data_IF_833462621441
#
_entry.id   IF_833462621441
#
_cell.length_a   1.000
_cell.length_b   1.000
_cell.length_c   1.000
_cell.angle_alpha   90.00
_cell.angle_beta   90.00
_cell.angle_gamma   90.00
#
_symmetry.space_group_name_H-M   'P 1'
#
loop_
_entity.id
_entity.type
_entity.pdbx_description
1 polymer ?
#
# COMPACT_ATOMS: atom_id res chain seq x y z
N UNK A 1 0.04 -18.65 2.69
CA UNK A 1 1.34 -17.13 2.57
C UNK A 1 1.25 -18.31 3.89
N UNK A 2 3.04 -17.74 3.87
CA UNK A 2 3.23 -18.32 5.34
C UNK A 2 2.85 -17.66 6.80
N UNK A 3 2.89 -18.86 7.89
CA UNK A 3 2.11 -18.36 8.94
C UNK A 3 1.96 -16.69 9.45
N UNK A 4 2.99 -16.06 9.50
CA UNK A 4 3.33 -14.76 9.97
C UNK A 4 2.78 -13.72 9.12
N UNK A 5 2.51 -14.36 7.42
CA UNK A 5 1.81 -13.15 7.07
C UNK A 5 0.59 -13.33 6.81
N UNK A 6 -0.42 -12.16 6.64
CA UNK A 6 -1.95 -11.90 5.69
C UNK A 6 -1.83 -11.09 5.02
N UNK A 7 -2.85 -11.54 4.01
CA UNK A 7 -3.43 -10.35 3.25
C UNK A 7 -4.58 -9.41 3.98
N UNK A 8 -4.58 -9.31 4.85
CA UNK A 8 -5.40 -8.77 5.73
C UNK A 8 -4.98 -7.62 6.46
N UNK A 9 -3.24 -7.45 6.31
CA UNK A 9 -2.72 -6.23 6.73
C UNK A 9 -1.83 -6.06 5.51
N UNK A 10 -1.29 -4.08 5.48
CA UNK A 10 -0.82 -3.81 4.69
C UNK A 10 0.12 -2.79 5.16
N UNK A 11 1.30 -2.31 5.05
CA UNK A 11 2.38 -1.32 5.17
C UNK A 11 1.99 -0.40 3.92
N UNK A 12 1.32 0.89 4.40
CA UNK A 12 1.15 1.73 3.15
C UNK A 12 1.56 3.16 3.14
N UNK A 13 1.83 4.17 1.95
CA UNK A 13 1.57 5.29 2.03
C UNK A 13 0.11 5.66 1.96
N UNK A 14 -0.66 6.43 2.33
CA UNK A 14 -1.93 6.96 2.91
C UNK A 14 -1.67 8.49 1.88
N UNK A 15 -2.70 9.02 0.93
CA UNK A 15 -2.48 10.44 0.11
C UNK A 15 -3.44 10.98 1.12
N UNK A 16 -3.35 12.19 1.11
CA UNK A 16 -4.13 12.88 2.09
C UNK A 16 -5.36 13.32 1.61
N UNK A 17 -6.27 13.45 2.02
CA UNK A 17 -7.56 13.59 1.48
C UNK A 17 -8.09 14.44 0.74
N UNK A 18 -7.37 15.34 0.31
CA UNK A 18 -7.96 16.46 -0.85
C UNK A 18 -7.06 15.34 -2.24
N UNK A 19 -6.18 14.98 -2.27
CA UNK A 19 -6.18 13.37 -2.72
C UNK A 19 -7.07 12.20 -2.87
N UNK A 20 -7.32 11.51 -1.64
CA UNK A 20 -7.47 10.41 -2.32
C UNK A 20 -9.39 11.01 -1.94
N UNK A 21 -9.81 12.03 -1.78
CA UNK A 21 -11.30 11.92 -1.61
C UNK A 21 -11.77 11.70 -3.68
N UNK A 22 -11.23 12.69 -4.99
CA UNK A 22 -11.68 12.27 -5.69
C UNK A 22 -11.09 10.99 -6.69
N UNK A 23 -10.08 10.86 -5.78
CA UNK A 23 -9.42 8.88 -6.29
C UNK A 23 -10.85 8.04 -5.95
N UNK A 24 -11.07 8.11 -4.23
CA UNK A 24 -12.35 7.66 -3.66
C UNK A 24 -13.83 7.25 -4.51
N UNK A 25 -13.97 9.00 -5.25
CA UNK A 25 -15.14 8.71 -5.97
C UNK A 25 -14.98 7.80 -7.31
N UNK A 26 -13.71 7.05 -7.73
CA UNK A 26 -13.37 6.75 -8.97
C UNK A 26 -13.64 4.97 -8.40
N UNK A 27 -12.92 5.03 -7.06
CA UNK A 27 -12.45 3.53 -6.99
C UNK A 27 -14.18 2.75 -6.18
N UNK A 28 -14.74 3.78 -5.96
CA UNK A 28 -16.49 3.64 -5.15
C UNK A 28 -17.30 2.84 -6.39
N UNK A 29 -17.05 3.32 -7.70
CA UNK A 29 -17.74 2.69 -8.60
C UNK A 29 -17.07 1.75 -9.27
N UNK A 30 -15.47 1.60 -9.34
CA UNK A 30 -14.95 0.68 -10.31
C UNK A 30 -13.70 -0.26 -9.59
N UNK A 31 -13.76 -0.26 -8.23
CA UNK A 31 -12.60 -0.86 -7.37
C UNK A 31 -13.08 -2.00 -6.53
N UNK A 32 -13.22 -3.06 -6.62
CA UNK A 32 -13.98 -3.84 -5.73
C UNK A 32 -12.95 -4.26 -4.55
N UNK A 33 -11.98 -3.73 -4.13
CA UNK A 33 -11.65 -3.67 -2.87
C UNK A 33 -12.34 -1.85 -2.09
N UNK A 34 -12.48 -1.40 -2.81
CA UNK A 34 -12.93 0.31 -2.05
C UNK A 34 -13.05 -0.10 -0.42
N UNK A 35 -14.29 -0.91 -0.12
CA UNK A 35 -14.78 -1.31 0.90
C UNK A 35 -14.14 -1.70 2.00
N UNK A 36 -12.78 -2.34 1.73
CA UNK A 36 -11.66 -2.86 2.24
C UNK A 36 -10.78 -2.08 3.01
N UNK A 37 -10.02 -1.33 1.84
CA UNK A 37 -8.98 -0.26 1.66
C UNK A 37 -9.47 1.06 1.18
N UNK A 38 -8.17 2.18 1.62
CA UNK A 38 -8.84 3.45 1.38
C UNK A 38 -7.99 3.53 0.33
N UNK A 39 -7.73 4.67 -0.45
CA UNK A 39 -6.83 4.75 -1.50
C UNK A 39 -5.43 4.77 -0.92
N UNK A 40 -4.79 3.99 -1.44
CA UNK A 40 -3.47 3.97 -1.02
C UNK A 40 -1.99 3.08 -1.95
N UNK A 41 -1.00 3.44 -2.03
CA UNK A 41 0.30 2.87 -2.15
C UNK A 41 0.51 1.46 -1.69
N UNK A 42 0.93 0.76 -2.32
CA UNK A 42 1.23 -0.33 -1.18
C UNK A 42 3.15 -0.06 -0.86
N UNK A 43 3.58 -0.43 -0.15
CA UNK A 43 4.79 -0.74 0.03
C UNK A 43 5.61 -2.00 0.38
N UNK A 44 4.24 -3.06 1.44
CA UNK A 44 4.99 -4.04 1.92
C UNK A 44 3.07 -4.84 1.88
N UNK A 45 3.21 -5.83 1.52
CA UNK A 45 1.65 -6.29 1.11
C UNK A 45 2.30 -7.92 0.63
N UNK A 46 1.43 -8.77 1.30
CA UNK A 46 1.09 -9.08 2.29
C UNK A 46 1.59 -8.49 3.47
N UNK A 47 1.38 -7.87 4.34
CA UNK A 47 2.07 -7.92 5.53
C UNK A 47 2.07 -8.99 6.59
N UNK A 48 2.43 -8.20 7.70
CA UNK A 48 2.72 -9.26 9.44
C UNK A 48 0.90 -9.67 9.86
N UNK A 49 0.92 -10.52 10.43
CA UNK A 49 -0.63 -11.16 11.26
C UNK A 49 -0.84 -10.20 11.66
N UNK A 50 0.30 -9.79 12.95
CA UNK A 50 -0.51 -9.46 14.09
C UNK A 50 0.99 -8.07 14.20
N UNK A 51 0.64 -7.12 13.33
CA UNK A 51 1.46 -5.96 13.79
C UNK A 51 1.16 -4.54 14.51
N UNK A 52 -0.12 -5.15 15.35
CA UNK A 52 -0.70 -4.45 16.03
C UNK A 52 -1.24 -5.09 17.53
N UNK A 53 -0.98 -4.41 18.78
CA UNK A 53 -1.17 -4.49 19.99
C UNK A 53 -2.28 -3.66 20.56
N UNK A 54 -3.74 -4.18 21.76
CA UNK A 54 -4.50 -3.11 22.61
C UNK A 54 -3.85 -2.21 22.88
N UNK A 55 -3.94 -1.07 22.67
CA UNK A 55 -3.57 0.10 23.56
C UNK A 55 -4.41 -0.10 24.98
N UNK A 56 -3.53 -0.23 25.64
CA UNK A 56 -3.72 -0.22 27.55
C UNK A 56 -4.46 1.06 28.09
N UNK A 57 -4.84 2.35 27.37
CA UNK A 57 -5.14 3.28 27.67
C UNK A 57 -6.50 4.02 26.99
N UNK A 58 -7.68 3.47 27.79
CA UNK A 58 -8.91 4.26 27.31
C UNK A 58 -10.22 3.03 26.96
N UNK A 59 -11.41 4.01 27.02
CA UNK A 59 -12.49 2.85 27.24
C UNK A 59 -12.93 2.34 25.78
N UNK A 60 -12.53 2.42 24.52
CA UNK A 60 -12.19 2.01 23.50
C UNK A 60 -10.95 1.03 23.01
N UNK A 61 -11.24 -0.04 21.68
CA UNK A 61 -10.73 -0.60 21.27
C UNK A 61 -9.65 -0.29 19.93
N UNK A 62 -8.72 0.69 20.56
CA UNK A 62 -7.79 1.30 19.69
C UNK A 62 -6.41 0.23 20.10
N UNK A 63 -5.66 0.47 19.04
CA UNK A 63 -4.67 -0.47 18.70
C UNK A 63 -3.42 -0.09 18.83
N UNK A 64 -2.16 -0.26 18.81
CA UNK A 64 -0.70 0.71 18.21
C UNK A 64 -0.22 -0.79 17.78
N UNK A 65 0.51 -0.06 16.60
CA UNK A 65 1.80 -0.77 16.43
C UNK A 65 2.43 -1.13 17.44
N UNK A 66 3.05 -2.42 17.32
CA UNK A 66 3.56 -3.57 18.19
C UNK A 66 4.97 -2.66 18.36
N UNK A 67 5.87 -2.04 19.88
CA UNK A 67 7.03 -1.53 19.89
C UNK A 67 7.90 -1.73 18.91
N UNK A 68 8.71 -3.14 18.53
CA UNK A 68 9.39 -4.00 17.89
C UNK A 68 8.91 -3.37 16.34
N UNK A 69 7.88 -3.41 15.67
CA UNK A 69 7.78 -3.34 14.06
C UNK A 69 7.87 -1.43 13.99
N UNK A 70 7.43 -0.68 15.34
CA UNK A 70 7.84 0.52 15.48
C UNK A 70 9.13 1.04 14.81
N UNK A 71 10.28 0.25 15.66
CA UNK A 71 11.58 0.22 15.70
C UNK A 71 12.39 0.25 14.55
N UNK A 72 11.59 -0.88 14.08
CA UNK A 72 12.11 -0.86 12.55
C UNK A 72 11.98 0.00 11.35
N UNK A 73 10.19 0.78 11.91
CA UNK A 73 9.88 1.26 10.68
C UNK A 73 10.88 2.40 10.76
N UNK A 74 11.01 2.94 12.28
CA UNK A 74 11.73 4.06 12.42
C UNK A 74 12.93 4.02 12.04
N UNK A 75 13.77 2.54 11.90
CA UNK A 75 15.31 2.42 11.96
C UNK A 75 14.77 2.61 10.44
N UNK A 76 13.99 2.13 9.42
CA UNK A 76 13.89 1.97 7.86
C UNK A 76 13.98 3.74 7.12
N UNK A 77 13.28 4.48 7.86
CA UNK A 77 13.09 5.94 7.60
C UNK A 77 13.68 6.75 7.98
N UNK A 78 14.89 6.31 9.32
CA UNK A 78 15.94 7.59 9.41
C UNK A 78 16.66 8.09 8.73
N UNK A 79 16.84 7.89 7.05
CA UNK A 79 18.12 8.64 6.12
C UNK A 79 17.28 9.34 5.17
N UNK A 80 16.05 8.96 5.38
CA UNK A 80 14.98 9.16 4.21
C UNK A 80 14.29 10.52 4.62
N UNK A 81 14.36 11.61 3.82
CA UNK A 81 14.10 12.55 3.72
C UNK A 81 12.51 13.00 3.21
N UNK A 82 11.65 14.02 3.75
CA UNK A 82 10.12 13.92 3.32
C UNK A 82 10.37 14.07 1.79
N UNK A 83 9.80 13.27 1.14
CA UNK A 83 9.93 13.81 -0.69
C UNK A 83 8.18 14.27 -1.00
N UNK A 84 8.11 14.69 -1.89
CA UNK A 84 7.03 14.91 -2.68
C UNK A 84 6.26 13.95 -3.89
N UNK A 85 5.25 13.80 -4.18
CA UNK A 85 4.64 12.48 -5.04
C UNK A 85 3.33 13.72 -5.72
N UNK A 86 3.51 13.52 -7.26
CA UNK A 86 2.43 13.49 -7.82
C UNK A 86 2.11 12.34 -8.40
N UNK A 87 1.21 11.97 -8.83
CA UNK A 87 0.41 10.85 -9.59
C UNK A 87 0.01 10.93 -11.11
N UNK A 88 0.36 10.27 -11.93
CA UNK A 88 0.12 10.47 -12.63
C UNK A 88 -1.12 9.68 -13.48
N UNK A 89 -1.89 10.51 -14.51
CA UNK A 89 -3.35 9.62 -14.97
C UNK A 89 -2.98 9.70 -16.09
N UNK A 90 -2.25 10.50 -17.22
CA UNK A 90 -2.37 10.75 -18.25
C UNK A 90 -1.19 10.46 -19.18
N UNK A 91 -1.21 8.78 -19.75
CA UNK A 91 -1.88 7.92 -19.66
C UNK A 91 -1.97 7.02 -18.33
N UNK A 92 -2.98 6.43 -17.56
CA UNK A 92 -2.99 5.83 -16.56
C UNK A 92 -1.89 4.46 -16.75
N UNK A 93 -1.49 3.89 -16.04
CA UNK A 93 -1.00 2.42 -15.73
C UNK A 93 -1.92 1.48 -15.51
N UNK A 94 -1.50 0.37 -16.12
CA UNK A 94 -2.57 -1.30 -16.37
C UNK A 94 -1.77 -2.15 -16.15
N UNK A 95 -2.64 -2.73 -15.13
CA UNK A 95 -2.31 -4.44 -14.76
C UNK A 95 -2.73 -5.17 -15.37
N UNK A 96 -2.49 -6.02 -16.22
CA UNK A 96 -3.50 -7.43 -16.56
C UNK A 96 -3.28 -8.44 -15.64
N UNK A 97 -4.18 -9.40 -15.17
CA UNK A 97 -4.45 -10.08 -14.33
C UNK A 97 -4.98 -11.40 -15.10
N UNK A 98 -5.06 -11.29 -16.22
CA UNK A 98 -6.39 -12.41 -17.01
C UNK A 98 -6.62 -11.97 -18.17
N UNK A 99 -7.27 -12.71 -19.33
CA UNK A 99 -8.18 -12.17 -20.70
C UNK A 99 -8.77 -11.09 -19.88
N UNK A 100 -9.49 -11.34 -19.16
CA UNK A 100 -11.23 -10.07 -18.66
C UNK A 100 -10.50 -9.44 -17.36
N UNK A 101 -9.40 -9.18 -16.92
CA UNK A 101 -9.45 -8.67 -16.28
C UNK A 101 -8.14 -7.70 -15.67
N UNK A 102 -8.42 -6.13 -15.62
CA UNK A 102 -6.91 -5.40 -15.52
C UNK A 102 -7.57 -4.58 -14.88
N UNK A 103 -6.63 -4.25 -13.66
CA UNK A 103 -6.40 -2.94 -13.09
C UNK A 103 -5.66 -1.94 -13.39
N UNK A 104 -7.09 -0.98 -13.63
CA UNK A 104 -6.07 1.07 -13.64
C UNK A 104 -5.29 1.35 -12.81
N UNK A 105 -4.41 2.15 -12.84
CA UNK A 105 -3.69 2.71 -11.69
C UNK A 105 -2.98 3.87 -12.23
N UNK A 106 -2.65 4.82 -10.86
CA UNK A 106 -1.84 6.11 -11.15
C UNK A 106 -0.30 5.76 -10.42
N UNK A 107 0.54 6.08 -11.14
CA UNK A 107 1.72 5.56 -10.91
C UNK A 107 2.75 6.84 -10.27
N UNK A 108 3.34 6.78 -9.08
CA UNK A 108 4.09 8.01 -8.68
C UNK A 108 5.17 8.47 -9.69
N UNK A 109 5.20 9.86 -9.78
CA UNK A 109 6.52 10.14 -10.82
C UNK A 109 8.00 10.38 -10.10
N UNK A 110 7.91 10.08 -9.03
CA UNK A 110 9.36 9.98 -7.84
C UNK A 110 9.80 8.52 -8.11
N UNK A 111 11.04 8.37 -7.99
CA UNK A 111 12.10 6.89 -7.54
C UNK A 111 11.98 7.22 -6.02
N UNK A 112 11.09 7.84 -5.29
CA UNK A 112 11.64 7.94 -3.51
C UNK A 112 10.35 7.24 -3.10
N UNK A 113 9.45 6.47 -3.80
CA UNK A 113 8.93 6.09 -2.83
C UNK A 113 9.29 4.63 -3.41
N UNK A 114 10.15 4.50 -4.22
CA UNK A 114 11.12 2.83 -4.46
C UNK A 114 12.14 2.36 -3.44
N UNK A 115 12.58 3.75 -3.08
CA UNK A 115 13.49 3.83 -1.78
C UNK A 115 13.27 3.52 -0.82
N UNK A 116 12.05 3.88 -0.38
CA UNK A 116 11.26 3.72 0.78
C UNK A 116 11.07 3.08 0.94
N UNK A 117 10.43 1.94 -0.15
CA UNK A 117 10.13 0.63 -0.18
C UNK A 117 11.68 -0.64 0.27
N UNK A 118 12.31 -0.24 -0.79
CA UNK A 118 13.78 -0.78 -0.62
C UNK A 118 14.60 -0.64 1.10
N UNK A 119 13.88 0.08 1.70
CA UNK A 119 14.48 0.98 2.71
C UNK A 119 13.69 -0.22 4.34
N UNK A 120 12.30 0.26 3.67
CA UNK A 120 11.36 -1.03 4.41
C UNK A 120 11.83 -2.26 4.56
N UNK A 121 11.72 -2.82 2.93
CA UNK A 121 12.43 -4.50 2.98
C UNK A 121 13.10 -5.06 3.56
N UNK A 122 14.87 -3.99 3.47
CA UNK A 122 15.78 -4.51 4.43
C UNK A 122 15.41 -4.88 5.99
N UNK A 123 14.55 -3.94 6.63
CA UNK A 123 14.09 -3.94 7.96
C UNK A 123 12.82 -5.20 8.07
N UNK A 124 12.40 -5.72 7.07
CA UNK A 124 11.39 -6.37 6.72
C UNK A 124 12.16 -7.92 6.23
N UNK A 125 13.01 -8.30 5.96
CA UNK A 125 13.39 -9.15 5.19
C UNK A 125 12.36 -10.85 5.05
N UNK A 126 11.44 -10.78 6.27
CA UNK A 126 10.56 -12.17 6.49
C UNK A 126 9.20 -11.56 5.34
N UNK A 127 8.89 -10.40 5.27
CA UNK A 127 7.90 -10.06 4.11
C UNK A 127 8.56 -9.87 2.84
N UNK A 128 8.10 -11.13 2.22
CA UNK A 128 8.96 -11.46 0.73
C UNK A 128 7.96 -12.25 -0.36
N UNK A 129 6.46 -11.90 0.46
CA UNK A 129 5.69 -13.35 -0.02
C UNK A 129 5.86 -13.03 -1.79
N UNK A 130 5.79 -11.92 -2.19
CA UNK A 130 5.85 -11.47 -3.90
C UNK A 130 7.29 -11.20 -3.96
N UNK A 131 7.82 -11.67 -5.09
CA UNK A 131 9.19 -11.43 -5.60
C UNK A 131 9.14 -10.88 -7.19
N UNK A 132 8.35 -9.87 -7.26
CA UNK A 132 7.95 -9.46 -8.63
C UNK A 132 8.93 -8.11 -8.65
N UNK A 133 9.39 -7.73 -9.56
CA UNK A 133 9.84 -6.14 -9.02
C UNK A 133 8.67 -5.32 -8.33
N UNK A 134 9.10 -4.69 -7.73
CA UNK A 134 8.28 -3.52 -6.84
C UNK A 134 7.65 -2.57 -8.06
N UNK A 135 6.81 -2.37 -8.32
CA UNK A 135 5.91 -1.15 -8.98
C UNK A 135 4.95 -0.39 -8.15
N UNK A 136 4.97 0.63 -7.39
CA UNK A 136 4.26 1.43 -6.63
C UNK A 136 3.63 2.19 -7.52
N UNK A 137 2.29 2.08 -7.17
CA UNK A 137 0.88 2.22 -7.63
C UNK A 137 -0.38 2.35 -6.90
N UNK A 138 -1.26 3.52 -7.53
CA UNK A 138 -2.81 3.71 -6.54
C UNK A 138 -3.51 3.17 -7.84
N UNK A 139 -4.02 1.80 -7.39
CA UNK A 139 -5.57 1.29 -7.88
C UNK A 139 -6.71 2.27 -8.02
N UNK A 140 -7.24 2.58 -8.93
CA UNK A 140 -8.53 3.83 -9.36
C UNK A 140 -9.42 2.34 -9.88
N UNK A 141 -9.25 1.48 -10.00
CA UNK A 141 -10.21 0.07 -10.36
C UNK A 141 -10.04 -1.11 -11.07
N UNK A 142 -11.27 -1.60 -11.41
CA UNK A 142 -10.71 -3.04 -12.41
C UNK A 142 -11.63 -2.58 -13.71
N UNK A 143 -11.34 -2.97 -14.41
CA UNK A 143 -11.45 -3.02 -15.91
C UNK A 143 -11.75 -4.54 -16.58
N UNK A 144 -12.96 -4.58 -17.51
CA UNK A 144 -12.80 -5.62 -18.64
C UNK A 144 -12.36 -5.55 -19.47
N UNK A 145 -11.04 -6.29 -20.12
CA UNK A 145 -10.53 -5.88 -21.25
C UNK A 145 -11.61 -6.46 -22.46
N UNK A 146 -11.78 -5.21 -23.32
CA UNK A 146 -12.03 -5.90 -24.77
C UNK A 146 -11.45 -6.73 -25.42
N UNK A 147 -11.69 -8.08 -25.30
CA UNK A 147 -10.65 -8.83 -26.65
C UNK A 147 -11.08 -8.43 -27.80
#
# INVERSE_FOLDING_TARGET
LPAHLTYKTALVLLPPSSIAAPIDRVRGIYDKHFKRWPAHINLLYPFLSEPSEPSGHGNGSQSTLKPDIRARIVSAIKDIRPFQISLEADPPGVFHHGPNSTTVWLGPTTQSVQQLHAALQKEFPEVNADRRPFTPHLSVGQAKSQV
#
